data_IF_130014919989
#
_entry.id   IF_130014919989
#
_cell.length_a   1.000
_cell.length_b   1.000
_cell.length_c   1.000
_cell.angle_alpha   90.00
_cell.angle_beta   90.00
_cell.angle_gamma   90.00
#
_symmetry.space_group_name_H-M   'P 1'
#
loop_
_entity.id
_entity.type
_entity.pdbx_description
1 polymer ?
#
# COMPACT_ATOMS: atom_id res chain seq x y z
N UNK A 1 -7.88 19.36 1.41
CA UNK A 1 -8.15 18.35 0.65
C UNK A 1 -8.71 16.70 0.54
N UNK A 2 -9.52 16.79 0.83
CA UNK A 2 -10.51 15.41 1.11
C UNK A 2 -10.39 14.68 0.71
N UNK A 3 -10.15 12.62 0.81
CA UNK A 3 -9.84 11.79 -0.39
C UNK A 3 -11.47 11.89 -0.99
N UNK A 4 -12.64 11.93 -0.24
CA UNK A 4 -14.06 11.93 -0.93
C UNK A 4 -13.88 12.78 -2.26
N UNK A 5 -13.76 13.77 -2.67
CA UNK A 5 -13.50 14.51 -3.83
C UNK A 5 -12.78 14.34 -4.85
N UNK A 6 -11.72 13.91 -4.28
CA UNK A 6 -10.58 13.11 -5.34
C UNK A 6 -10.78 11.77 -6.32
N UNK A 7 -11.45 10.94 -5.25
CA UNK A 7 -12.48 9.82 -5.18
C UNK A 7 -13.32 10.09 -6.39
N UNK A 8 -14.75 10.63 -6.21
CA UNK A 8 -15.31 11.64 -7.04
C UNK A 8 -15.17 11.26 -8.60
N UNK A 9 -13.97 11.42 -9.18
CA UNK A 9 -13.69 11.07 -10.98
C UNK A 9 -13.52 9.73 -11.19
N UNK A 10 -13.37 8.81 -9.85
CA UNK A 10 -12.28 7.29 -10.29
C UNK A 10 -13.88 6.76 -10.37
N UNK A 11 -14.93 6.60 -9.79
CA UNK A 11 -15.39 6.15 -10.72
C UNK A 11 -17.59 6.15 -10.52
N UNK A 12 -17.93 6.59 -11.36
CA UNK A 12 -19.27 7.25 -11.12
C UNK A 12 -20.12 6.29 -10.32
N UNK A 13 -19.95 5.56 -9.63
CA UNK A 13 -20.84 4.63 -8.58
C UNK A 13 -20.65 5.38 -7.20
N UNK A 14 -19.47 6.46 -7.03
CA UNK A 14 -19.42 6.89 -5.65
C UNK A 14 -19.47 8.60 -6.27
N UNK A 15 -19.56 8.69 -7.25
CA UNK A 15 -20.10 9.69 -7.28
C UNK A 15 -20.75 10.96 -6.29
N UNK A 16 -21.79 10.66 -5.88
CA UNK A 16 -22.79 11.08 -4.67
C UNK A 16 -22.84 9.91 -3.91
N UNK A 17 -23.42 9.94 -2.86
CA UNK A 17 -23.88 9.72 -1.62
C UNK A 17 -25.18 8.57 -2.15
N UNK A 18 -26.17 9.39 -3.17
CA UNK A 18 -27.01 8.64 -3.62
C UNK A 18 -26.99 7.24 -4.57
N UNK A 19 -26.09 7.41 -5.19
CA UNK A 19 -25.34 6.87 -6.79
C UNK A 19 -24.25 5.65 -5.83
N UNK A 20 -23.74 6.03 -4.55
CA UNK A 20 -23.25 5.11 -3.51
C UNK A 20 -23.99 4.12 -2.55
N UNK A 21 -25.13 4.75 -2.06
CA UNK A 21 -26.21 3.70 -1.79
C UNK A 21 -26.95 2.66 -2.61
N UNK A 22 -27.12 3.41 -3.95
CA UNK A 22 -27.71 2.38 -4.97
C UNK A 22 -26.64 1.33 -5.50
N UNK A 23 -25.59 1.65 -5.65
CA UNK A 23 -24.56 0.89 -5.81
C UNK A 23 -24.00 -0.40 -4.53
N UNK A 24 -24.25 0.03 -3.38
CA UNK A 24 -24.41 -0.95 -2.40
C UNK A 24 -25.14 -1.82 -2.42
N UNK A 25 -26.52 -1.23 -2.67
CA UNK A 25 -27.71 -1.89 -2.79
C UNK A 25 -27.57 -3.34 -3.84
N UNK A 26 -27.33 -2.79 -4.73
CA UNK A 26 -27.15 -3.69 -5.88
C UNK A 26 -26.09 -4.90 -6.01
N UNK A 27 -24.97 -4.49 -5.07
CA UNK A 27 -23.45 -5.37 -4.65
C UNK A 27 -22.38 -5.04 -3.78
N UNK A 28 -23.59 -5.40 -2.42
CA UNK A 28 -22.32 -4.87 -1.38
C UNK A 28 -21.21 -5.12 -1.31
N UNK A 29 -20.50 -5.37 -2.40
CA UNK A 29 -18.79 -5.58 -2.90
C UNK A 29 -18.48 -4.93 -3.87
N UNK A 30 -18.79 -4.03 -4.21
CA UNK A 30 -18.36 -3.29 -5.35
C UNK A 30 -17.21 -2.15 -5.22
N UNK A 31 -17.46 -2.09 -3.65
CA UNK A 31 -16.21 -1.39 -3.16
C UNK A 31 -15.13 -2.09 -3.59
N UNK A 32 -14.70 -3.45 -3.83
CA UNK A 32 -13.56 -4.33 -3.68
C UNK A 32 -13.07 -4.17 -5.31
N UNK A 33 -13.96 -3.49 -6.26
CA UNK A 33 -13.73 -3.44 -7.59
C UNK A 33 -13.68 -1.85 -7.99
N UNK A 34 -13.11 -0.77 -7.29
CA UNK A 34 -13.22 0.34 -7.08
C UNK A 34 -11.81 0.54 -7.82
N UNK A 35 -11.36 1.20 -8.70
CA UNK A 35 -10.07 1.67 -9.33
C UNK A 35 -8.88 2.74 -8.15
N UNK A 36 -8.50 2.13 -8.09
CA UNK A 36 -6.86 3.15 -6.98
C UNK A 36 -7.14 4.14 -7.66
N UNK A 37 -6.45 5.70 -6.78
CA UNK A 37 -6.61 6.84 -7.78
C UNK A 37 -4.72 6.40 -7.85
N UNK A 38 -4.49 7.18 -9.03
CA UNK A 38 -2.79 6.83 -9.47
C UNK A 38 -2.15 7.68 -8.11
N UNK A 39 -1.33 6.79 -8.10
CA UNK A 39 -0.08 7.83 -7.15
C UNK A 39 0.84 9.01 -7.98
N UNK A 40 0.68 8.81 -9.11
CA UNK A 40 1.62 9.83 -9.35
C UNK A 40 3.21 9.90 -9.29
N UNK A 41 3.37 8.55 -8.88
CA UNK A 41 4.74 8.45 -8.53
C UNK A 41 5.45 7.15 -8.87
N UNK A 42 6.60 7.21 -8.88
CA UNK A 42 7.33 6.01 -9.45
C UNK A 42 7.68 5.27 -8.08
N UNK A 43 8.14 3.99 -8.28
CA UNK A 43 8.01 3.39 -6.82
C UNK A 43 9.01 3.77 -6.11
N UNK A 44 10.41 3.94 -6.43
CA UNK A 44 11.07 4.90 -5.34
C UNK A 44 10.49 5.99 -4.36
N UNK A 45 10.19 6.65 -5.01
CA UNK A 45 9.20 7.86 -4.49
C UNK A 45 8.02 7.39 -3.65
N UNK A 46 7.53 6.42 -4.13
CA UNK A 46 6.28 5.94 -3.21
C UNK A 46 6.79 5.30 -2.39
N UNK A 47 7.90 4.39 -2.15
CA UNK A 47 8.81 3.56 -1.06
C UNK A 47 9.40 5.23 -0.10
N UNK A 48 10.21 6.16 -0.48
CA UNK A 48 10.82 7.08 -0.14
C UNK A 48 9.69 7.85 0.93
N UNK A 49 8.42 8.62 0.14
CA UNK A 49 6.99 8.70 0.93
C UNK A 49 6.25 8.26 1.77
N UNK A 50 6.10 6.80 2.10
CA UNK A 50 5.77 6.01 3.21
C UNK A 50 6.99 5.58 4.23
N UNK A 51 8.07 5.96 4.26
CA UNK A 51 9.31 6.06 5.02
C UNK A 51 8.76 6.97 5.69
N UNK A 52 9.12 8.76 5.29
CA UNK A 52 8.59 9.72 5.56
C UNK A 52 7.28 9.64 6.32
N UNK A 53 6.55 9.26 5.83
CA UNK A 53 4.99 9.17 6.86
C UNK A 53 5.38 8.33 7.74
N UNK A 54 5.94 7.62 8.25
CA UNK A 54 6.04 6.49 9.20
C UNK A 54 6.67 7.32 10.52
N UNK A 55 6.30 7.49 11.32
CA UNK A 55 7.21 8.49 12.60
C UNK A 55 7.62 7.44 13.13
N UNK A 56 8.96 7.36 13.15
CA UNK A 56 10.30 6.57 13.51
C UNK A 56 9.91 4.96 14.42
N UNK A 57 9.22 4.31 13.76
CA UNK A 57 9.39 2.68 14.11
C UNK A 57 10.59 2.19 13.53
N UNK A 58 11.55 2.78 12.83
CA UNK A 58 12.53 2.56 12.23
C UNK A 58 13.68 1.96 13.76
N UNK A 59 13.18 0.97 14.05
CA UNK A 59 13.76 0.16 15.11
C UNK A 59 15.26 -0.06 14.46
N UNK A 60 15.67 1.00 15.33
CA UNK A 60 17.51 1.14 15.18
C UNK A 60 18.23 0.12 15.70
N UNK A 61 18.78 -1.00 15.23
CA UNK A 61 20.18 -1.80 15.43
C UNK A 61 20.36 -1.09 17.08
N UNK A 62 19.55 -1.42 18.03
CA UNK A 62 20.31 -0.54 19.26
C UNK A 62 21.84 -1.40 19.53
N UNK A 63 21.36 -2.48 19.61
CA UNK A 63 22.44 -3.77 20.31
C UNK A 63 22.82 -4.47 18.78
N UNK A 64 24.20 -5.47 19.37
CA UNK A 64 24.06 -6.70 18.41
C UNK A 64 23.28 -8.02 18.35
N UNK A 65 22.18 -8.20 19.49
CA UNK A 65 20.95 -8.94 19.57
C UNK A 65 20.20 -8.63 18.55
N UNK A 66 19.75 -7.11 18.29
CA UNK A 66 19.31 -6.81 16.84
C UNK A 66 19.57 -6.95 15.69
N UNK A 67 20.61 -7.16 15.49
CA UNK A 67 21.33 -7.29 14.35
C UNK A 67 21.30 -8.28 14.00
N UNK A 68 22.09 -9.85 14.90
CA UNK A 68 21.37 -10.97 14.92
C UNK A 68 20.11 -11.66 14.71
N UNK A 69 19.14 -10.88 14.88
CA UNK A 69 17.84 -11.54 14.50
C UNK A 69 17.16 -10.70 13.74
N UNK A 70 17.51 -9.58 13.01
CA UNK A 70 17.71 -9.38 11.78
C UNK A 70 17.90 -10.37 10.46
N UNK A 71 19.52 -10.69 10.88
CA UNK A 71 20.27 -11.58 9.77
C UNK A 71 19.58 -13.05 10.08
N UNK A 72 18.79 -13.63 11.35
CA UNK A 72 17.82 -14.84 11.17
C UNK A 72 16.52 -14.27 10.36
N UNK A 73 16.11 -13.39 9.84
CA UNK A 73 14.91 -13.38 9.66
C UNK A 73 14.76 -12.89 8.42
N UNK A 74 16.13 -12.81 7.41
CA UNK A 74 16.03 -12.39 6.48
C UNK A 74 15.94 -13.94 5.66
N UNK A 75 14.92 -14.33 4.61
CA UNK A 75 14.93 -15.87 4.34
C UNK A 75 16.97 -15.46 3.46
N UNK A 76 17.67 -16.82 3.79
CA UNK A 76 18.93 -17.31 2.73
C UNK A 76 18.04 -16.94 1.29
N UNK A 77 18.65 -15.39 1.03
CA UNK A 77 18.79 -15.68 -0.47
C UNK A 77 19.36 -17.40 -1.22
N UNK A 78 18.23 -17.61 -1.71
CA UNK A 78 18.51 -19.04 -2.02
C UNK A 78 19.36 -18.72 -3.42
N UNK A 79 20.71 -19.30 -3.25
CA UNK A 79 21.91 -19.55 -4.07
C UNK A 79 20.91 -20.57 -5.38
N UNK A 80 20.61 -19.54 -6.81
CA UNK A 80 20.42 -19.91 -8.33
C UNK A 80 21.43 -20.73 -8.28
N UNK A 81 21.34 -22.46 -8.38
CA UNK A 81 21.92 -23.14 -8.86
C UNK A 81 22.05 -23.19 -10.46
N UNK A 82 23.07 -22.59 -10.42
CA UNK A 82 23.61 -21.93 -12.06
C UNK A 82 24.04 -23.57 -12.81
N UNK A 83 23.27 -24.31 -12.89
CA UNK A 83 23.24 -25.32 -13.71
C UNK A 83 23.86 -25.27 -15.36
N UNK A 84 25.41 -25.63 -15.41
CA UNK A 84 26.19 -25.95 -15.99
C UNK A 84 26.13 -27.29 -17.20
#
# INVERSE_FOLDING_TARGET
DNAFVRSQSLDPRIATVEAWEAASAADPLFVLRLPWAPAGLALGEAIDRLIALRPHHVHRLGDAAALADLLYRIPEARPEKRDA
#
